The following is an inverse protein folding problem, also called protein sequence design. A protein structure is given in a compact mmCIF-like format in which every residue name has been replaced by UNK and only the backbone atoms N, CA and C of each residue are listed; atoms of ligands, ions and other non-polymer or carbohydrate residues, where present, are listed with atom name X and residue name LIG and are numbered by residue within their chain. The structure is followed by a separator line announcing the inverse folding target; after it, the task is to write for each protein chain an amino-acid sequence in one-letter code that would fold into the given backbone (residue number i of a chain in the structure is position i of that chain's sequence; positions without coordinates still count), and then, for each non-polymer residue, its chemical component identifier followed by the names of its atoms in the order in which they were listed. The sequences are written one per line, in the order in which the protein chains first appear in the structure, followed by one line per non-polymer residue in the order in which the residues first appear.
data_IF_347854608681
#
_entry.id   IF_347854608681
#
_cell.length_a   1.000
_cell.length_b   1.000
_cell.length_c   1.000
_cell.angle_alpha   90.00
_cell.angle_beta   90.00
_cell.angle_gamma   90.00
#
_symmetry.space_group_name_H-M   'P 1'
#
loop_
_entity.id
_entity.type
_entity.pdbx_description
1 polymer ?
#
# COMPACT_ATOMS: atom_id res chain seq x y z
N UNK A 1 37.55 50.76 19.52
CA UNK A 1 38.21 51.07 17.99
C UNK A 1 37.14 50.19 17.33
N UNK A 2 36.08 50.56 16.13
CA UNK A 2 34.52 49.43 15.46
C UNK A 2 35.34 48.61 15.10
N UNK A 3 34.89 47.61 15.59
CA UNK A 3 34.54 46.31 14.23
C UNK A 3 33.54 46.26 13.36
N UNK A 4 34.24 46.51 11.58
CA UNK A 4 32.84 46.85 11.19
C UNK A 4 32.88 45.11 10.32
N UNK A 5 31.32 45.25 10.57
CA UNK A 5 30.26 43.93 10.06
C UNK A 5 30.68 44.31 8.82
N UNK A 6 30.78 43.13 8.06
CA UNK A 6 30.77 43.23 6.40
C UNK A 6 29.18 42.83 6.53
N UNK A 7 28.19 43.50 6.47
CA UNK A 7 26.83 43.05 5.93
C UNK A 7 26.73 42.69 4.41
N UNK A 8 26.82 41.50 3.82
CA UNK A 8 26.37 40.88 2.89
C UNK A 8 25.33 41.43 2.36
N UNK A 9 24.71 42.10 1.49
CA UNK A 9 23.50 42.61 1.32
C UNK A 9 23.48 41.60 -0.15
N UNK A 10 22.66 40.75 -0.44
CA UNK A 10 21.71 39.68 -0.97
C UNK A 10 20.75 40.44 -1.54
N UNK A 11 20.95 41.52 -2.59
CA UNK A 11 20.09 42.13 -3.47
C UNK A 11 19.06 41.11 -3.77
N UNK A 12 17.64 41.14 -3.23
CA UNK A 12 16.74 40.84 -4.08
C UNK A 12 16.03 40.84 -5.11
N UNK A 13 15.98 40.83 -6.39
CA UNK A 13 15.80 40.83 -8.06
C UNK A 13 14.05 41.31 -7.46
N UNK A 14 13.16 41.81 -7.11
CA UNK A 14 11.90 42.24 -7.51
C UNK A 14 11.48 42.30 -8.83
N UNK A 15 11.33 41.20 -9.57
CA UNK A 15 11.27 41.37 -11.09
C UNK A 15 10.79 40.59 -11.93
N UNK A 16 9.49 40.20 -11.81
CA UNK A 16 8.78 39.40 -13.26
C UNK A 16 9.17 38.16 -13.16
N UNK A 17 9.46 37.43 -11.88
CA UNK A 17 10.13 36.38 -12.35
C UNK A 17 9.22 34.91 -11.29
N UNK A 18 8.31 35.60 -10.78
CA UNK A 18 7.44 34.79 -9.74
C UNK A 18 6.83 33.88 -10.04
N UNK A 19 6.08 33.32 -11.41
CA UNK A 19 4.87 32.49 -11.91
C UNK A 19 5.56 31.16 -12.32
N UNK A 20 6.68 31.03 -12.57
CA UNK A 20 7.47 29.60 -12.78
C UNK A 20 8.11 28.72 -11.84
N UNK A 21 8.08 29.25 -10.80
CA UNK A 21 9.18 28.90 -9.94
C UNK A 21 8.47 27.85 -8.64
N UNK A 22 7.28 28.25 -8.39
CA UNK A 22 6.29 27.76 -7.49
C UNK A 22 5.67 26.46 -7.92
N UNK A 23 5.38 25.93 -9.22
CA UNK A 23 5.02 24.64 -9.43
C UNK A 23 6.23 23.14 -9.46
N UNK A 24 7.17 24.09 -9.43
CA UNK A 24 8.58 23.20 -9.30
C UNK A 24 8.57 22.69 -8.16
N UNK A 25 8.84 23.92 -7.31
CA UNK A 25 8.90 23.21 -5.78
C UNK A 25 7.71 22.83 -5.42
N UNK A 26 6.70 23.05 -5.52
CA UNK A 26 5.15 22.11 -4.71
C UNK A 26 5.30 20.92 -5.51
N UNK A 27 5.78 20.38 -6.82
CA UNK A 27 6.26 18.79 -7.16
C UNK A 27 7.38 18.16 -5.98
N UNK A 28 8.76 19.23 -6.49
CA UNK A 28 9.65 18.40 -5.58
C UNK A 28 8.91 18.16 -3.84
N UNK A 29 8.00 18.78 -3.52
CA UNK A 29 7.88 19.11 -1.92
C UNK A 29 7.19 17.48 -2.00
N UNK A 30 6.17 17.27 -2.74
CA UNK A 30 4.80 16.32 -2.33
C UNK A 30 4.84 15.65 -3.99
N UNK A 31 6.01 15.05 -4.49
CA UNK A 31 5.90 14.17 -5.01
C UNK A 31 6.76 12.67 -4.51
N UNK A 32 5.92 11.50 -4.24
CA UNK A 32 6.31 10.66 -3.46
C UNK A 32 5.94 9.92 -2.70
N UNK A 33 5.72 9.04 -1.64
CA UNK A 33 5.57 8.28 -0.55
C UNK A 33 5.79 9.22 0.51
N UNK A 34 4.91 10.01 1.70
CA UNK A 34 5.28 10.70 2.62
C UNK A 34 4.77 10.25 3.87
N UNK A 35 4.94 11.06 4.99
CA UNK A 35 4.45 10.18 6.56
C UNK A 35 2.96 9.83 6.51
N UNK A 36 2.36 10.96 5.67
CA UNK A 36 0.90 9.92 5.87
C UNK A 36 0.33 8.95 5.01
N UNK A 37 1.74 8.17 4.12
CA UNK A 37 1.51 6.51 3.78
C UNK A 37 2.14 5.85 5.06
N UNK A 38 3.12 6.28 5.32
CA UNK A 38 3.74 5.50 6.30
C UNK A 38 2.84 5.17 7.58
N UNK A 39 2.02 6.05 7.66
CA UNK A 39 1.08 6.09 9.00
C UNK A 39 0.12 5.18 8.34
N UNK A 40 -0.34 5.04 7.41
CA UNK A 40 -1.24 4.14 6.45
C UNK A 40 -0.79 2.69 6.47
N UNK A 41 0.63 2.80 6.36
CA UNK A 41 1.17 1.27 6.15
C UNK A 41 1.35 0.52 7.88
N UNK A 42 1.85 1.20 8.98
CA UNK A 42 1.48 1.10 9.82
C UNK A 42 0.11 1.20 10.41
N UNK A 43 -1.03 1.09 10.21
CA UNK A 43 -2.69 1.19 10.30
C UNK A 43 -2.41 -0.23 9.11
N UNK A 44 -2.65 -0.14 8.20
CA UNK A 44 -2.93 -1.66 7.23
C UNK A 44 -1.97 -2.99 8.03
N UNK A 45 -0.62 -2.96 8.19
CA UNK A 45 -0.08 -3.71 9.15
C UNK A 45 -0.90 -4.31 10.72
N UNK A 46 -1.76 -3.69 11.10
CA UNK A 46 -2.79 -4.45 11.89
C UNK A 46 -3.79 -5.38 11.69
N UNK A 47 -4.55 -5.15 10.34
CA UNK A 47 -5.16 -5.76 9.43
C UNK A 47 -5.49 -7.29 9.89
N UNK A 48 -6.23 -7.37 10.93
CA UNK A 48 -6.37 -9.02 11.37
C UNK A 48 -6.06 -10.26 10.33
N UNK A 49 -6.59 -9.37 8.83
CA UNK A 49 -6.80 -10.40 7.92
C UNK A 49 -5.41 -10.82 7.15
N UNK A 50 -4.28 -10.05 7.48
CA UNK A 50 -3.26 -10.54 7.39
C UNK A 50 -2.05 -11.40 8.09
N UNK A 51 -3.17 -11.71 9.47
CA UNK A 51 -2.54 -12.87 10.49
C UNK A 51 -3.64 -13.98 10.20
N UNK A 52 -4.38 -13.62 9.47
CA UNK A 52 -5.37 -14.65 8.99
C UNK A 52 -4.66 -16.05 8.42
N UNK A 53 -4.79 -17.10 8.48
CA UNK A 53 -4.21 -18.18 7.78
C UNK A 53 -4.69 -19.69 7.63
N UNK A 54 -5.20 -20.49 6.68
CA UNK A 54 -5.41 -22.30 7.18
C UNK A 54 -4.26 -22.48 8.13
N UNK A 55 -5.25 -23.32 9.27
CA UNK A 55 -4.20 -23.84 10.36
C UNK A 55 -2.91 -24.33 9.92
N UNK A 56 -2.22 -25.17 8.73
CA UNK A 56 -1.26 -25.93 8.72
C UNK A 56 -0.49 -24.53 7.56
N UNK A 57 -1.17 -23.28 7.06
CA UNK A 57 -0.09 -22.42 6.05
C UNK A 57 0.60 -21.41 7.22
N UNK A 58 1.97 -21.75 6.39
CA UNK A 58 3.14 -21.13 7.69
C UNK A 58 3.59 -19.72 6.69
N UNK A 59 3.23 -18.75 7.38
CA UNK A 59 3.81 -17.42 7.55
C UNK A 59 5.26 -17.12 6.63
N UNK A 60 5.84 -16.84 5.97
CA UNK A 60 7.36 -16.32 5.22
C UNK A 60 7.32 -15.13 5.70
N UNK A 61 9.05 -15.21 6.21
CA UNK A 61 9.56 -13.86 6.30
C UNK A 61 8.44 -13.11 7.31
N UNK A 62 8.62 -12.13 7.88
CA UNK A 62 8.11 -10.61 8.55
C UNK A 62 7.08 -10.14 7.28
N UNK A 63 5.98 -9.60 7.43
CA UNK A 63 5.03 -8.66 7.06
C UNK A 63 6.15 -7.50 6.51
N UNK A 64 5.77 -7.47 4.58
CA UNK A 64 6.19 -6.43 3.94
C UNK A 64 5.18 -5.15 3.97
N UNK A 65 6.26 -4.23 3.91
CA UNK A 65 4.97 -2.93 3.22
C UNK A 65 6.21 -2.43 2.36
N UNK A 66 5.57 -1.74 1.02
CA UNK A 66 5.61 -0.88 0.05
C UNK A 66 4.92 0.42 -0.50
N UNK A 67 5.76 1.42 -0.88
CA UNK A 67 4.40 2.31 -1.40
C UNK A 67 4.90 2.98 -2.90
N UNK A 68 4.02 3.16 -3.53
CA UNK A 68 4.68 3.60 -5.16
C UNK A 68 4.72 5.07 -5.05
N UNK A 69 5.86 5.63 -5.43
CA UNK A 69 5.87 6.80 -5.73
C UNK A 69 5.39 7.85 -6.37
N UNK A 70 4.15 7.41 -7.46
CA UNK A 70 4.01 8.12 -8.63
C UNK A 70 2.37 8.06 -8.59
N UNK A 71 1.84 7.18 -7.73
CA UNK A 71 -0.04 6.76 -7.65
C UNK A 71 -0.09 7.02 -5.70
N UNK A 72 1.35 6.87 -5.20
CA UNK A 72 1.15 6.78 -3.35
C UNK A 72 0.08 5.54 -3.16
N UNK A 73 0.02 4.55 -3.61
CA UNK A 73 -0.65 2.82 -3.49
C UNK A 73 0.64 2.57 -2.34
N UNK A 74 0.01 2.76 -0.97
CA UNK A 74 0.71 2.04 -0.20
C UNK A 74 -0.06 0.55 -0.04
N UNK A 75 1.25 -0.38 -0.13
CA UNK A 75 0.59 -1.84 -0.02
C UNK A 75 1.11 -2.42 0.94
N UNK A 76 0.97 -3.28 1.97
CA UNK A 76 0.95 -4.07 3.16
C UNK A 76 0.89 -5.63 2.82
N UNK A 77 1.59 -6.46 3.14
CA UNK A 77 1.60 -8.19 2.55
C UNK A 77 2.42 -9.08 3.75
N UNK A 78 1.15 -10.31 3.46
CA UNK A 78 1.95 -11.47 4.01
C UNK A 78 2.33 -12.43 3.24
N UNK A 79 3.34 -12.83 3.21
CA UNK A 79 3.57 -14.11 2.73
C UNK A 79 3.06 -15.66 3.25
N UNK A 80 2.78 -16.50 2.94
CA UNK A 80 2.23 -17.75 3.46
C UNK A 80 2.95 -18.88 2.27
N UNK A 81 3.11 -20.03 3.06
CA UNK A 81 3.37 -20.94 2.04
C UNK A 81 2.12 -22.17 2.54
N UNK A 82 1.72 -22.33 1.66
CA UNK A 82 0.04 -23.08 1.92
C UNK A 82 0.35 -24.44 2.50
N UNK A 83 -0.62 -24.84 2.48
CA UNK A 83 -0.88 -26.52 3.24
C UNK A 83 -1.71 -27.47 2.66
N UNK A 84 -2.45 -26.98 1.81
CA UNK A 84 -3.21 -27.28 0.89
C UNK A 84 -4.06 -27.05 -0.15
N UNK A 85 -4.92 -27.52 -0.77
CA UNK A 85 -5.00 -27.05 -2.27
C UNK A 85 -5.71 -25.27 -2.24
N UNK A 86 -5.53 -24.66 -3.51
CA UNK A 86 -5.48 -23.33 -3.90
C UNK A 86 -6.90 -22.82 -3.81
N UNK A 87 -8.26 -23.81 -3.56
CA UNK A 87 -9.45 -23.55 -3.54
C UNK A 87 -10.04 -23.51 -1.92
N UNK A 88 -9.47 -23.99 -1.43
CA UNK A 88 -9.30 -24.05 0.16
C UNK A 88 -8.79 -22.91 0.56
N UNK A 89 -7.32 -22.50 0.27
CA UNK A 89 -6.97 -21.04 0.98
C UNK A 89 -7.82 -20.19 0.46
N UNK A 90 -8.60 -20.34 -0.87
CA UNK A 90 -9.51 -19.11 -1.60
C UNK A 90 -10.33 -18.75 -0.60
N UNK A 91 -10.87 -19.82 -0.56
CA UNK A 91 -12.26 -20.04 0.40
C UNK A 91 -12.24 -19.60 2.14
N UNK A 92 -11.13 -19.94 2.17
CA UNK A 92 -10.97 -20.07 3.52
C UNK A 92 -10.80 -18.18 3.66
N UNK A 93 -9.58 -17.69 2.95
CA UNK A 93 -9.85 -16.02 3.00
C UNK A 93 -10.73 -15.42 2.43
N UNK A 94 -12.18 -15.56 1.81
CA UNK A 94 -13.27 -15.04 1.03
C UNK A 94 -13.88 -14.96 2.58
N UNK A 95 -14.08 -16.06 3.25
CA UNK A 95 -14.78 -16.43 4.48
C UNK A 95 -14.30 -15.40 5.80
N UNK A 96 -12.84 -15.26 5.99
CA UNK A 96 -12.52 -14.55 6.74
C UNK A 96 -12.73 -12.77 6.59
N UNK A 97 -12.28 -12.47 5.06
CA UNK A 97 -12.64 -11.29 4.37
C UNK A 97 -14.03 -10.55 5.23
N UNK A 98 -14.92 -11.58 4.68
CA UNK A 98 -16.84 -11.23 4.67
C UNK A 98 -16.97 -11.61 6.42
N UNK A 99 -16.34 -11.92 7.23
CA UNK A 99 -16.39 -11.92 8.66
C UNK A 99 -15.97 -10.66 9.00
N UNK A 100 -14.63 -10.31 8.49
CA UNK A 100 -14.17 -9.25 9.41
C UNK A 100 -14.45 -7.72 8.26
N UNK A 101 -15.75 -7.86 7.59
CA UNK A 101 -16.51 -6.78 7.22
C UNK A 101 -15.49 -5.93 5.66
N UNK A 102 -15.40 -6.84 5.15
CA UNK A 102 -14.56 -6.87 3.48
C UNK A 102 -16.15 -6.68 2.77
N UNK A 103 -15.95 -5.86 1.85
CA UNK A 103 -16.88 -5.84 0.80
C UNK A 103 -16.50 -6.70 -0.51
N UNK A 104 -16.88 -8.04 -1.38
CA UNK A 104 -16.41 -7.98 -2.50
C UNK A 104 -17.31 -7.43 -3.37
N UNK A 105 -16.49 -7.21 -4.99
CA UNK A 105 -16.75 -6.13 -5.80
C UNK A 105 -18.39 -6.43 -6.32
N UNK A 106 -18.88 -5.72 -7.07
CA UNK A 106 -19.76 -5.95 -7.83
C UNK A 106 -19.91 -7.31 -8.63
N UNK A 107 -19.05 -7.29 -9.61
CA UNK A 107 -18.81 -8.41 -10.79
C UNK A 107 -17.99 -10.09 -9.85
N UNK A 108 -18.27 -9.52 -8.90
CA UNK A 108 -17.60 -11.18 -7.74
C UNK A 108 -18.41 -12.50 -8.25
N UNK A 109 -17.90 -13.25 -8.74
CA UNK A 109 -18.27 -14.71 -8.97
C UNK A 109 -18.45 -15.86 -7.80
N UNK A 110 -18.21 -15.78 -6.96
CA UNK A 110 -18.19 -16.14 -5.81
C UNK A 110 -16.85 -16.90 -5.38
N UNK A 111 -15.68 -16.95 -6.45
CA UNK A 111 -14.41 -17.39 -6.42
C UNK A 111 -13.66 -16.20 -6.18
N UNK A 112 -12.43 -17.13 -5.27
CA UNK A 112 -11.13 -16.06 -5.24
C UNK A 112 -11.14 -15.27 -4.39
N UNK A 113 -10.74 -14.11 -3.90
CA UNK A 113 -10.74 -12.84 -3.38
C UNK A 113 -9.35 -11.72 -4.12
N UNK A 114 -10.01 -11.29 -4.82
CA UNK A 114 -9.38 -10.17 -5.77
C UNK A 114 -10.38 -8.70 -5.40
N UNK A 115 -9.84 -7.72 -5.32
CA UNK A 115 -10.64 -6.81 -5.06
C UNK A 115 -11.55 -6.34 -4.04
N UNK A 116 -11.54 -6.81 -2.84
CA UNK A 116 -12.13 -6.96 -1.97
C UNK A 116 -12.27 -5.37 -1.21
N UNK A 117 -13.14 -4.37 -1.04
CA UNK A 117 -13.27 -3.37 -0.26
C UNK A 117 -13.10 -3.17 1.06
N UNK A 118 -12.13 -1.99 2.20
CA UNK A 118 -12.78 -1.81 3.29
C UNK A 118 -12.09 -0.38 3.58
N UNK A 119 -12.81 -0.16 4.36
CA UNK A 119 -12.50 1.86 4.80
C UNK A 119 -11.60 1.47 6.15
N UNK A 120 -10.58 1.64 6.20
CA UNK A 120 -9.53 1.75 7.42
C UNK A 120 -8.87 3.28 7.20
N UNK A 121 -8.66 3.95 8.19
CA UNK A 121 -8.39 5.51 8.22
C UNK A 121 -8.90 6.34 7.39
N UNK A 122 -10.08 6.47 7.08
CA UNK A 122 -10.94 7.01 6.51
C UNK A 122 -10.51 7.06 4.56
N UNK A 123 -9.17 5.95 4.42
CA UNK A 123 -9.11 5.31 3.02
C UNK A 123 -10.00 4.18 2.45
N UNK A 124 -10.56 3.71 1.76
CA UNK A 124 -10.50 2.72 0.58
C UNK A 124 -9.07 1.82 0.62
N UNK A 125 -9.09 0.51 1.23
CA UNK A 125 -8.20 -0.12 0.75
C UNK A 125 -8.69 -1.56 0.19
N UNK A 126 -8.06 -2.01 -0.33
CA UNK A 126 -8.84 -3.48 -1.26
C UNK A 126 -7.35 -4.33 -0.67
N UNK A 127 -8.25 -5.58 -0.61
CA UNK A 127 -7.73 -7.23 -0.40
C UNK A 127 -7.83 -7.99 -1.49
N UNK A 128 -6.75 -8.72 -1.84
CA UNK A 128 -6.09 -9.87 -2.51
C UNK A 128 -5.13 -11.11 -2.26
N UNK A 129 -5.99 -11.65 -2.53
CA UNK A 129 -5.32 -13.27 -2.29
C UNK A 129 -4.49 -13.56 -3.83
N UNK A 130 -3.23 -13.68 -3.97
CA UNK A 130 -2.91 -14.65 -5.31
C UNK A 130 -1.62 -15.67 -4.84
N UNK A 131 -1.57 -16.59 -6.30
CA UNK A 131 0.10 -17.35 -5.48
C UNK A 131 0.88 -17.01 -6.67
N UNK A 132 2.13 -17.36 -6.47
CA UNK A 132 2.96 -17.01 -6.57
C UNK A 132 3.76 -17.93 -7.77
N UNK A 133 3.57 -18.44 -7.85
CA UNK A 133 3.94 -19.71 -9.28
C UNK A 133 4.04 -19.09 -10.30
N UNK A 134 3.24 -18.51 -10.54
CA UNK A 134 3.53 -17.44 -12.12
C UNK A 134 4.52 -16.67 -12.13
N UNK A 135 5.26 -16.01 -10.35
CA UNK A 135 6.54 -15.67 -10.36
C UNK A 135 7.95 -15.83 -10.69
N UNK A 136 7.78 -17.72 -10.59
CA UNK A 136 8.92 -18.71 -10.92
C UNK A 136 8.91 -19.48 -9.99
N UNK A 137 9.63 -20.52 -10.38
CA UNK A 137 9.95 -21.91 -9.58
C UNK A 137 10.31 -21.50 -7.83
N UNK A 138 11.12 -20.88 -7.79
CA UNK A 138 11.51 -20.72 -6.29
C UNK A 138 10.73 -20.62 -5.60
N UNK A 139 9.35 -20.00 -6.09
CA UNK A 139 7.93 -19.13 -4.91
C UNK A 139 7.16 -20.84 -4.82
N UNK A 140 7.19 -21.54 -5.43
CA UNK A 140 6.28 -22.63 -5.63
C UNK A 140 5.14 -22.92 -5.49
N UNK A 141 4.08 -22.65 -4.91
CA UNK A 141 2.79 -22.59 -4.69
C UNK A 141 2.79 -21.58 -3.32
N UNK A 142 4.08 -20.94 -2.72
CA UNK A 142 3.75 -20.15 -2.07
C UNK A 142 2.20 -18.82 -2.19
N UNK A 143 1.53 -18.29 -1.86
CA UNK A 143 0.76 -17.23 -1.91
C UNK A 143 1.08 -15.91 -0.92
N UNK A 144 0.60 -14.71 -1.65
CA UNK A 144 0.64 -13.60 -0.78
C UNK A 144 -0.92 -13.04 -0.36
N UNK A 145 -1.14 -12.31 0.82
CA UNK A 145 -2.31 -11.57 0.93
C UNK A 145 -1.90 -10.32 1.59
N UNK A 146 -2.29 -9.36 0.49
CA UNK A 146 -2.08 -8.08 0.64
C UNK A 146 -3.13 -7.14 0.73
N UNK A 147 -2.92 -6.06 0.95
CA UNK A 147 -3.69 -4.74 1.41
C UNK A 147 -3.25 -4.01 0.79
N UNK A 148 -3.76 -3.08 -0.35
CA UNK A 148 -3.42 -1.97 -1.19
C UNK A 148 -4.56 -0.42 -0.80
N UNK A 149 -3.92 0.42 -0.84
CA UNK A 149 -4.59 1.60 -0.55
C UNK A 149 -5.18 2.06 -1.91
N UNK A 150 -6.17 2.52 -2.11
CA UNK A 150 -6.79 3.47 -3.45
C UNK A 150 -6.89 5.23 -2.70
N UNK A 151 -6.10 5.41 -4.16
CA UNK A 151 -6.56 6.76 -3.36
C UNK A 151 -7.80 7.63 -4.47
N UNK A 152 -8.22 7.05 -5.46
CA UNK A 152 -9.15 7.18 -6.22
C UNK A 152 -10.53 6.50 -6.60
N UNK A 153 -10.32 5.39 -5.57
CA UNK A 153 -11.41 3.99 -5.73
C UNK A 153 -11.20 2.91 -6.82
N UNK A 154 -9.60 3.06 -7.71
CA UNK A 154 -8.68 2.29 -8.55
C UNK A 154 -7.72 2.22 -8.28
N UNK A 155 -7.50 0.98 -6.67
CA UNK A 155 -6.31 0.57 -6.31
C UNK A 155 -5.36 -0.12 -7.76
N UNK A 156 -4.65 -1.39 -7.40
CA UNK A 156 -4.38 -2.32 -8.70
C UNK A 156 -5.62 -3.18 -9.20
N UNK A 157 -6.54 -2.46 -8.38
CA UNK A 157 -8.27 -3.13 -8.94
C UNK A 157 -8.89 -1.96 -9.67
#
# INVERSE_FOLDING_TARGET
MKRSTIAVLVAICVGGGAVLVAPIAFLVLFYGCNADDDRLAASLATLSVLDAHPANATPLKGRGSSCDNDDRITTVGQTYRPSGPRAEVLSFYRDAAIRDGWTPPPEDDGEGVGCFTKTVGGREVELSVWFLDEMGEKYGDDYDVDVTSSLDGGGWC
#
